data_IF_782922905207
#
_entry.id   IF_782922905207
#
_cell.length_a   1.000
_cell.length_b   1.000
_cell.length_c   1.000
_cell.angle_alpha   90.00
_cell.angle_beta   90.00
_cell.angle_gamma   90.00
#
_symmetry.space_group_name_H-M   'P 1'
#
loop_
_entity.id
_entity.type
_entity.pdbx_description
1 polymer ?
#
# COMPACT_ATOMS: atom_id res chain seq x y z
N UNK A 1 26.10 21.60 -4.64
CA UNK A 1 24.65 21.93 -4.49
C UNK A 1 24.35 20.86 -3.49
N UNK A 2 24.47 20.39 -2.25
CA UNK A 2 23.66 19.17 -1.31
C UNK A 2 22.61 19.24 -1.71
N UNK A 3 22.20 18.37 -1.89
CA UNK A 3 20.64 18.52 -2.45
C UNK A 3 20.05 17.39 -1.09
N UNK A 4 19.19 18.61 -0.13
CA UNK A 4 18.60 17.76 0.90
C UNK A 4 17.75 16.88 0.70
N UNK A 5 19.20 15.99 1.52
CA UNK A 5 18.78 14.43 2.08
C UNK A 5 17.61 14.66 2.77
N UNK A 6 16.34 14.59 2.92
CA UNK A 6 15.33 14.82 3.70
C UNK A 6 15.29 13.87 4.77
N UNK A 7 15.26 14.15 6.38
CA UNK A 7 15.58 13.21 7.28
C UNK A 7 13.81 12.01 7.06
N UNK A 8 14.29 11.15 6.48
CA UNK A 8 13.61 9.96 6.38
C UNK A 8 12.31 9.62 7.55
N UNK A 9 11.59 10.29 7.51
CA UNK A 9 10.39 10.09 9.26
C UNK A 9 9.73 8.50 8.97
N UNK A 10 10.79 7.87 9.61
CA UNK A 10 10.59 6.51 10.05
C UNK A 10 9.02 6.21 10.58
N UNK A 11 8.40 7.25 11.02
CA UNK A 11 7.26 6.78 11.64
C UNK A 11 6.20 7.13 10.63
N UNK A 12 6.83 7.99 9.27
CA UNK A 12 5.57 8.10 8.15
C UNK A 12 5.11 6.71 7.57
N UNK A 13 6.21 6.12 7.09
CA UNK A 13 5.83 4.80 6.52
C UNK A 13 5.38 4.19 6.72
N UNK A 14 5.91 4.03 8.46
CA UNK A 14 4.98 3.11 9.36
C UNK A 14 3.78 3.08 9.48
N UNK A 15 3.41 4.51 9.84
CA UNK A 15 1.91 5.00 9.58
C UNK A 15 1.40 4.40 8.06
N UNK A 16 1.64 4.80 7.33
CA UNK A 16 1.50 4.24 6.37
C UNK A 16 1.20 2.58 6.12
N UNK A 17 2.27 2.13 6.49
CA UNK A 17 2.19 0.27 6.74
C UNK A 17 0.92 0.00 7.31
N UNK A 18 0.68 0.56 8.31
CA UNK A 18 0.06 0.15 9.15
C UNK A 18 -1.65 0.10 8.60
N UNK A 19 -1.79 1.48 8.22
CA UNK A 19 -3.32 2.02 7.43
C UNK A 19 -3.06 0.70 6.38
N UNK A 20 -2.21 0.76 5.16
CA UNK A 20 -2.17 -0.04 4.29
C UNK A 20 -2.54 -1.60 4.61
N UNK A 21 -2.17 -2.26 5.38
CA UNK A 21 -2.67 -3.55 6.11
C UNK A 21 -4.10 -3.88 6.41
N UNK A 22 -4.30 -2.49 7.37
CA UNK A 22 -5.89 -2.74 7.78
C UNK A 22 -6.76 -2.19 6.73
N UNK A 23 -6.32 -1.67 5.38
CA UNK A 23 -7.14 -1.12 4.58
C UNK A 23 -7.45 -2.14 3.56
N UNK A 24 -7.15 -3.34 3.31
CA UNK A 24 -7.70 -5.07 2.47
C UNK A 24 -8.71 -5.43 3.24
N UNK A 25 -8.64 -5.12 4.52
CA UNK A 25 -9.97 -5.02 4.88
C UNK A 25 -11.51 -4.50 4.63
N UNK A 26 -11.06 -3.57 4.37
CA UNK A 26 -12.13 -2.38 4.03
C UNK A 26 -12.68 -2.50 2.54
N UNK A 27 -12.12 -3.39 1.74
CA UNK A 27 -12.72 -3.65 0.38
C UNK A 27 -13.14 -4.84 -0.35
N UNK A 28 -13.58 -4.80 -1.02
CA UNK A 28 -14.53 -6.25 -1.56
C UNK A 28 -13.28 -7.29 -2.23
N UNK A 29 -13.66 -8.40 -2.54
CA UNK A 29 -12.61 -9.31 -2.57
C UNK A 29 -12.64 -9.47 -4.14
N UNK A 30 -13.24 -8.77 -5.08
CA UNK A 30 -13.24 -8.39 -6.56
C UNK A 30 -12.01 -7.44 -6.75
N UNK A 31 -12.04 -6.41 -5.64
CA UNK A 31 -10.77 -5.70 -6.08
C UNK A 31 -8.94 -6.28 -5.78
N UNK A 32 -9.80 -6.86 -4.47
CA UNK A 32 -8.42 -7.61 -3.98
C UNK A 32 -7.73 -8.64 -5.19
N UNK A 33 -8.86 -9.54 -5.78
CA UNK A 33 -8.14 -10.12 -6.98
C UNK A 33 -7.99 -9.46 -8.33
N UNK A 34 -8.47 -7.99 -8.32
CA UNK A 34 -7.82 -7.32 -9.84
C UNK A 34 -6.85 -6.68 -9.01
N UNK A 35 -5.61 -6.16 -7.95
CA UNK A 35 -4.67 -6.13 -7.53
C UNK A 35 -3.77 -7.20 -7.46
N UNK A 36 -4.15 -8.38 -7.25
CA UNK A 36 -3.36 -9.78 -7.74
C UNK A 36 -2.94 -9.86 -8.94
N UNK A 37 -3.94 -9.66 -9.50
CA UNK A 37 -3.80 -10.04 -11.29
C UNK A 37 -2.74 -8.53 -11.72
N UNK A 38 -2.58 -7.61 -11.37
CA UNK A 38 -1.95 -6.23 -11.37
C UNK A 38 -2.01 -5.48 -10.48
N UNK A 39 -0.93 -5.67 -9.64
CA UNK A 39 -0.29 -4.53 -8.97
C UNK A 39 0.25 -3.80 -9.26
N UNK A 40 0.70 -3.69 -10.37
CA UNK A 40 1.51 -2.16 -10.46
C UNK A 40 -0.09 -1.12 -11.05
N UNK A 41 -0.78 -1.54 -11.49
CA UNK A 41 -1.82 -0.12 -11.67
C UNK A 41 -2.98 0.18 -10.12
N UNK A 42 -2.87 -0.72 -9.36
CA UNK A 42 -2.82 -0.58 -7.94
C UNK A 42 -1.33 0.70 -7.32
N UNK A 43 -0.15 -0.05 -7.25
CA UNK A 43 0.67 1.32 -7.40
C UNK A 43 0.94 2.64 -7.76
N UNK A 44 0.30 2.23 -9.27
CA UNK A 44 0.10 3.91 -9.93
C UNK A 44 -0.83 4.52 -9.44
N UNK A 45 -2.05 4.40 -9.28
CA UNK A 45 -2.94 4.69 -8.80
C UNK A 45 -2.69 5.00 -6.93
N UNK A 46 -2.00 5.35 -6.40
CA UNK A 46 -1.85 5.58 -4.94
C UNK A 46 -0.78 6.81 -5.40
N UNK A 47 0.00 6.38 -6.29
CA UNK A 47 1.06 7.65 -6.85
C UNK A 47 0.64 9.10 -7.59
N UNK A 48 -0.68 8.43 -8.40
CA UNK A 48 -1.32 9.47 -8.97
C UNK A 48 -2.16 10.48 -8.04
N UNK A 49 -2.50 9.88 -7.04
CA UNK A 49 -3.47 10.65 -6.45
C UNK A 49 -2.55 11.46 -5.52
N UNK A 50 -2.37 12.57 -6.00
CA UNK A 50 -1.45 13.82 -6.01
C UNK A 50 -2.05 14.81 -4.65
N UNK A 51 -2.27 13.79 -3.66
CA UNK A 51 -2.50 14.39 -2.31
C UNK A 51 -1.80 15.01 -1.33
N UNK A 52 -1.83 16.26 -1.08
CA UNK A 52 -0.51 17.31 -0.45
C UNK A 52 -0.55 16.82 0.69
N UNK A 53 -1.40 16.18 1.66
CA UNK A 53 -1.73 16.29 2.93
C UNK A 53 -1.10 14.45 3.00
N UNK A 54 -0.29 13.94 1.90
CA UNK A 54 0.33 12.39 2.09
C UNK A 54 1.88 12.94 1.87
N UNK A 55 2.63 12.39 2.43
CA UNK A 55 3.95 12.18 2.26
C UNK A 55 4.31 11.16 1.44
N UNK A 56 5.52 11.18 0.41
CA UNK A 56 5.50 10.11 -0.20
C UNK A 56 6.08 8.41 0.48
N UNK A 57 6.52 8.68 1.56
CA UNK A 57 7.21 7.60 2.87
C UNK A 57 5.39 6.94 3.38
N UNK A 58 5.02 7.52 3.51
CA UNK A 58 3.03 7.38 3.83
C UNK A 58 2.27 6.49 2.58
N UNK A 59 2.52 6.99 1.25
CA UNK A 59 1.79 6.43 0.21
C UNK A 59 3.21 5.01 0.43
N UNK A 60 4.24 5.08 0.29
CA UNK A 60 5.04 4.02 -0.20
C UNK A 60 4.79 2.74 1.00
N UNK A 61 4.57 3.64 2.16
CA UNK A 61 4.27 2.52 3.54
C UNK A 61 2.86 1.68 3.11
N UNK A 62 1.60 2.53 2.74
CA UNK A 62 0.51 2.26 2.70
C UNK A 62 0.50 1.10 1.63
N UNK A 63 0.86 1.27 0.03
CA UNK A 63 1.55 0.54 -0.51
C UNK A 63 2.09 -1.07 0.02
N UNK A 64 3.09 -0.58 0.37
CA UNK A 64 3.80 -2.04 1.02
C UNK A 64 2.70 -2.93 1.97
N UNK A 65 2.04 -2.18 2.89
CA UNK A 65 1.45 -2.83 4.07
C UNK A 65 0.08 -3.33 3.16
N UNK A 66 -0.36 -2.82 2.23
CA UNK A 66 -1.93 -3.52 1.61
C UNK A 66 -0.97 -4.57 0.98
N UNK A 67 -0.08 -4.75 0.00
CA UNK A 67 0.21 -5.69 -1.23
C UNK A 67 0.64 -6.70 -0.06
N UNK A 68 1.13 -6.90 1.06
CA UNK A 68 1.90 -7.82 1.78
C UNK A 68 0.27 -8.70 2.34
N UNK A 69 -0.56 -7.83 2.59
CA UNK A 69 -1.96 -8.20 3.05
C UNK A 69 -2.48 -8.96 2.49
N UNK A 70 -2.39 -8.59 0.98
CA UNK A 70 -3.44 -9.16 0.12
C UNK A 70 -2.11 -10.67 -0.44
N UNK A 71 -0.80 -10.70 -0.26
CA UNK A 71 -0.19 -11.58 -0.82
C UNK A 71 0.59 -12.23 0.71
N UNK A 72 0.20 -12.73 1.77
CA UNK A 72 0.30 -13.34 2.24
C UNK A 72 -0.83 -13.93 3.24
N UNK A 73 -2.32 -13.14 3.70
CA UNK A 73 -2.99 -13.42 3.90
C UNK A 73 -4.70 -13.96 3.11
N UNK A 74 -4.21 -14.39 2.25
CA UNK A 74 -5.39 -15.07 0.83
C UNK A 74 -5.82 -16.22 2.13
N UNK A 75 -7.04 -16.39 2.33
CA UNK A 75 -7.58 -17.57 2.85
C UNK A 75 -7.35 -18.48 1.55
N UNK A 76 -6.80 -19.91 1.88
CA UNK A 76 -6.95 -21.02 1.20
C UNK A 76 -8.56 -21.06 1.56
N UNK A 77 -9.12 -20.79 0.91
CA UNK A 77 -11.00 -21.50 0.97
C UNK A 77 -11.21 -21.96 -0.64
N UNK A 78 -10.31 -22.36 -1.41
CA UNK A 78 -10.61 -22.63 -3.15
C UNK A 78 -9.79 -24.05 -3.10
N UNK A 79 -9.53 -25.13 -2.43
CA UNK A 79 -8.45 -26.40 -2.41
C UNK A 79 -9.39 -27.22 -1.93
N UNK A 80 -10.44 -27.05 -1.64
CA UNK A 80 -11.88 -28.68 -1.17
C UNK A 80 -12.77 -28.60 -1.75
#
# INVERSE_FOLDING_TARGET
>A
MAQHIRTLMVSDFRKGLMIGSQAVQAVDQEFIEEVKHNPWNFVESIFDLNDPNLSEEQRAGYIVGYLTEVFTHTPIKSLM
#
